data_IF_639514717947
#
_entry.id   IF_639514717947
#
_cell.length_a   1.000
_cell.length_b   1.000
_cell.length_c   1.000
_cell.angle_alpha   90.00
_cell.angle_beta   90.00
_cell.angle_gamma   90.00
#
_symmetry.space_group_name_H-M   'P 1'
#
loop_
_entity.id
_entity.type
_entity.pdbx_description
1 polymer ?
#
# COMPACT_ATOMS: atom_id res chain seq x y z
N UNK A 1 -13.78 8.04 18.84
CA UNK A 1 -13.21 8.26 17.68
C UNK A 1 -12.12 6.64 17.99
N UNK A 2 -13.04 5.31 17.22
CA UNK A 2 -11.97 4.04 17.28
C UNK A 2 -10.85 4.66 16.66
N UNK A 3 -9.71 3.89 17.32
CA UNK A 3 -8.24 4.25 16.19
C UNK A 3 -8.50 3.02 15.60
N UNK A 4 -8.53 4.22 14.19
CA UNK A 4 -8.59 3.42 12.73
C UNK A 4 -7.59 3.06 12.25
N UNK A 5 -6.75 2.00 12.87
CA UNK A 5 -5.11 1.44 12.10
C UNK A 5 -5.47 0.95 10.34
N UNK A 6 -4.74 1.30 9.80
CA UNK A 6 -4.40 0.29 8.97
C UNK A 6 -3.25 -0.25 8.93
N UNK A 7 -3.68 -1.77 8.98
CA UNK A 7 -2.84 -3.12 9.07
C UNK A 7 -2.21 -2.92 7.45
N UNK A 8 -1.52 -3.64 7.35
CA UNK A 8 -0.50 -4.10 5.79
C UNK A 8 0.66 -5.04 6.24
N UNK A 9 0.68 -6.28 5.35
CA UNK A 9 1.38 -6.95 5.37
C UNK A 9 2.51 -6.93 4.47
N UNK A 10 3.85 -7.23 5.53
CA UNK A 10 5.11 -7.01 4.93
C UNK A 10 5.54 -8.68 4.70
N UNK A 11 6.07 -8.68 3.39
CA UNK A 11 6.38 -10.38 3.05
C UNK A 11 7.51 -10.09 1.95
N UNK A 12 8.42 -10.92 1.98
CA UNK A 12 9.26 -11.54 0.96
C UNK A 12 9.15 -12.34 -0.40
N UNK A 13 8.76 -11.44 -1.44
CA UNK A 13 8.24 -12.22 -2.57
C UNK A 13 9.92 -12.24 -3.71
N UNK A 14 10.38 -13.12 -4.77
CA UNK A 14 11.19 -13.00 -5.28
C UNK A 14 12.60 -12.14 -5.11
N UNK A 15 12.64 -11.93 -3.82
CA UNK A 15 14.21 -11.82 -3.24
C UNK A 15 13.46 -9.87 -3.31
N UNK A 16 12.57 -9.08 -3.69
CA UNK A 16 11.69 -8.09 -3.26
C UNK A 16 11.25 -8.06 -1.97
N UNK A 17 11.57 -7.06 -1.04
CA UNK A 17 10.20 -6.83 0.00
C UNK A 17 9.03 -6.02 -0.16
N UNK A 18 7.85 -7.04 -0.09
CA UNK A 18 6.91 -6.61 -0.85
C UNK A 18 5.53 -5.71 0.66
N UNK A 19 4.82 -5.21 0.27
CA UNK A 19 3.92 -4.81 1.03
C UNK A 19 2.45 -4.76 -0.21
N UNK A 20 1.28 -5.53 0.75
CA UNK A 20 0.11 -5.42 0.38
C UNK A 20 -0.81 -5.45 1.60
N UNK A 21 -1.96 -4.68 1.07
CA UNK A 21 -3.31 -4.42 1.57
C UNK A 21 -4.54 -3.85 0.33
N UNK A 22 -5.54 -4.29 1.10
CA UNK A 22 -7.10 -4.68 0.81
C UNK A 22 -7.75 -3.83 1.46
N UNK A 23 -8.48 -2.76 0.86
CA UNK A 23 -9.89 -2.16 1.64
C UNK A 23 -10.87 -2.00 0.64
N UNK A 24 -12.44 -2.37 1.33
CA UNK A 24 -13.08 -2.11 0.40
C UNK A 24 -13.41 -0.80 -0.39
N UNK A 25 -13.41 -1.01 -1.86
CA UNK A 25 -13.68 -0.19 -2.85
C UNK A 25 -14.36 0.94 -2.73
N UNK A 26 -14.56 2.23 -2.47
CA UNK A 26 -15.41 3.68 -2.51
C UNK A 26 -15.35 4.56 -3.60
N UNK A 27 -16.16 4.30 -4.34
CA UNK A 27 -16.10 5.19 -5.59
C UNK A 27 -15.74 7.16 -5.02
N UNK A 28 -16.42 7.56 -3.86
CA UNK A 28 -15.92 8.58 -3.05
C UNK A 28 -14.60 9.24 -2.99
N UNK A 29 -13.90 7.70 -2.51
CA UNK A 29 -12.32 8.00 -2.32
C UNK A 29 -11.54 7.55 -3.09
N UNK A 30 -11.95 7.81 -4.73
CA UNK A 30 -10.89 7.30 -5.78
C UNK A 30 -9.92 8.14 -5.76
N UNK A 31 -10.42 9.69 -6.02
CA UNK A 31 -8.99 10.36 -5.48
C UNK A 31 -8.08 10.37 -4.28
N UNK A 32 -8.51 9.67 -3.49
CA UNK A 32 -7.89 9.63 -2.10
C UNK A 32 -6.89 8.64 -1.95
N UNK A 33 -7.02 7.43 -2.96
CA UNK A 33 -6.25 6.26 -2.87
C UNK A 33 -4.72 6.13 -3.16
N UNK A 34 -4.57 7.44 -4.34
CA UNK A 34 -3.20 7.68 -4.53
C UNK A 34 -2.35 7.69 -3.77
N UNK A 35 -2.77 9.17 -3.01
CA UNK A 35 -2.62 9.50 -1.65
C UNK A 35 -1.91 8.27 -0.21
N UNK A 36 -3.30 7.95 -0.19
CA UNK A 36 -3.09 6.58 0.46
C UNK A 36 -1.90 5.58 0.18
N UNK A 37 -1.83 5.28 -0.91
CA UNK A 37 -0.42 4.69 -1.14
C UNK A 37 0.58 5.18 -1.22
N UNK A 38 0.71 6.54 -1.31
CA UNK A 38 1.77 7.40 -1.20
C UNK A 38 2.72 7.16 0.30
N UNK A 39 1.59 7.51 1.50
CA UNK A 39 1.28 7.27 2.98
C UNK A 39 2.33 5.87 3.14
N UNK A 40 1.48 5.02 2.49
CA UNK A 40 2.20 3.55 2.77
C UNK A 40 3.59 3.32 1.71
N UNK A 41 3.66 3.67 1.06
CA UNK A 41 5.32 4.03 0.78
C UNK A 41 6.54 4.67 1.03
N UNK A 42 6.08 5.85 1.82
CA UNK A 42 6.78 6.64 2.73
C UNK A 42 7.16 6.19 3.74
N UNK A 43 6.46 5.18 3.95
CA UNK A 43 6.60 4.38 5.65
C UNK A 43 7.51 3.17 5.20
N UNK A 44 7.21 2.30 4.14
CA UNK A 44 8.43 1.13 3.42
C UNK A 44 9.52 2.03 3.27
N UNK A 45 9.63 2.82 2.79
CA UNK A 45 11.11 3.46 2.35
C UNK A 45 11.73 3.79 3.53
N UNK A 46 10.80 4.59 4.78
CA UNK A 46 11.64 4.99 5.68
C UNK A 46 11.90 3.32 6.89
N UNK A 47 11.59 2.67 7.06
CA UNK A 47 11.57 1.09 7.47
C UNK A 47 12.97 0.36 6.67
N UNK A 48 12.87 0.46 5.24
CA UNK A 48 14.18 -0.29 4.91
C UNK A 48 14.86 0.89 3.53
N UNK A 49 15.30 1.87 3.88
CA UNK A 49 15.85 3.20 3.15
C UNK A 49 17.13 3.04 1.97
N UNK A 50 17.31 1.76 2.20
CA UNK A 50 18.49 1.13 1.02
C UNK A 50 17.53 0.53 -0.35
N UNK A 51 16.21 0.37 -0.01
CA UNK A 51 15.54 0.04 -1.26
C UNK A 51 14.96 0.71 -1.99
N UNK A 52 14.62 0.49 -3.78
CA UNK A 52 13.90 1.21 -4.65
C UNK A 52 12.54 0.67 -4.56
N UNK A 53 11.61 1.47 -4.26
CA UNK A 53 10.27 0.63 -3.98
C UNK A 53 9.49 1.26 -5.09
N UNK A 54 8.71 0.30 -6.10
CA UNK A 54 7.69 0.66 -6.91
C UNK A 54 6.42 0.66 -5.99
N UNK A 55 5.40 1.27 -6.31
CA UNK A 55 4.14 1.41 -5.89
C UNK A 55 2.64 1.42 -6.50
N UNK A 56 1.50 0.18 -6.76
CA UNK A 56 0.68 0.10 -7.79
C UNK A 56 -0.73 0.30 -6.38
N UNK A 57 -1.62 1.26 -7.25
CA UNK A 57 -3.13 0.99 -6.73
C UNK A 57 -3.58 0.77 -8.33
N UNK A 58 -4.77 -0.85 -7.69
CA UNK A 58 -6.20 -0.48 -8.59
C UNK A 58 -6.68 -0.67 -7.92
N UNK A 59 -8.18 -1.02 -7.99
CA UNK A 59 -9.17 -1.57 -7.46
C UNK A 59 -10.44 -2.26 -8.86
N UNK A 60 -11.37 -3.02 -8.28
CA UNK A 60 -12.45 -3.22 -8.84
C UNK A 60 -13.56 -2.61 -8.42
N UNK A 61 -14.91 -3.00 -8.13
CA UNK A 61 -16.07 -2.86 -7.87
C UNK A 61 -15.58 -2.71 -6.35
N UNK A 62 -15.29 -3.92 -5.92
CA UNK A 62 -15.81 -4.06 -4.85
C UNK A 62 -14.07 -3.66 -3.68
N UNK A 63 -12.99 -3.88 -3.99
CA UNK A 63 -11.86 -3.48 -3.70
C UNK A 63 -10.49 -3.08 -3.85
N UNK A 64 -10.29 -2.12 -3.00
CA UNK A 64 -8.78 -1.36 -4.18
C UNK A 64 -8.15 -2.30 -3.05
N UNK A 65 -6.65 -2.04 -4.01
CA UNK A 65 -5.77 -2.81 -3.61
C UNK A 65 -4.44 -2.08 -3.89
N UNK A 66 -3.51 -2.18 -2.98
CA UNK A 66 -2.27 -1.21 -2.62
C UNK A 66 -1.30 -1.98 -2.52
N UNK A 67 -0.20 -2.19 -3.60
CA UNK A 67 0.90 -2.69 -3.34
C UNK A 67 2.25 -2.06 -3.68
N UNK A 68 3.16 -2.41 -2.29
CA UNK A 68 4.56 -1.75 -2.89
C UNK A 68 5.73 -2.76 -2.75
N UNK A 69 6.50 -2.94 -3.57
CA UNK A 69 7.78 -4.24 -3.68
C UNK A 69 9.10 -3.06 -3.94
N UNK A 70 10.22 -3.66 -3.11
CA UNK A 70 11.09 -3.06 -3.75
C UNK A 70 12.65 -4.09 -3.48
N UNK A 71 13.57 -3.93 -3.73
CA UNK A 71 14.83 -4.58 -3.91
C UNK A 71 15.96 -3.45 -3.58
#
# INVERSE_FOLDING_TARGET
>A
MKNQWLAIDLFHNEGNICCFNEQPYEKALENFYPNLCDTITNRINRLFPQIKTTAQVSHDEAVAYFTVCGN
#
